data_IF_508299907270
#
_entry.id   IF_508299907270
#
_cell.length_a   1.000
_cell.length_b   1.000
_cell.length_c   1.000
_cell.angle_alpha   90.00
_cell.angle_beta   90.00
_cell.angle_gamma   90.00
#
_symmetry.space_group_name_H-M   'P 1'
#
loop_
_entity.id
_entity.type
_entity.pdbx_description
1 polymer ?
#
# COMPACT_ATOMS: atom_id res chain seq x y z
N UNK A 1 -1.83 10.66 -16.02
CA UNK A 1 -2.86 10.14 -15.32
C UNK A 1 -2.42 11.46 -13.93
N UNK A 2 -3.85 12.13 -13.54
CA UNK A 2 -3.42 12.69 -12.62
C UNK A 2 -3.49 12.55 -11.06
N UNK A 3 -2.96 12.94 -10.04
CA UNK A 3 -2.93 12.08 -8.62
C UNK A 3 -4.71 11.79 -8.08
N UNK A 4 -5.84 12.12 -8.81
CA UNK A 4 -7.02 12.11 -8.12
C UNK A 4 -7.39 10.80 -9.23
N UNK A 5 -7.00 10.91 -10.53
CA UNK A 5 -7.11 9.31 -11.55
C UNK A 5 -6.34 8.20 -10.60
N UNK A 6 -5.38 8.64 -10.35
CA UNK A 6 -4.58 7.34 -9.57
C UNK A 6 -5.39 6.96 -8.17
N UNK A 7 -5.60 8.03 -7.07
CA UNK A 7 -6.46 7.57 -6.18
C UNK A 7 -7.56 6.52 -6.08
N UNK A 8 -7.96 7.23 -7.37
CA UNK A 8 -9.50 6.79 -7.47
C UNK A 8 -9.50 5.05 -7.98
N UNK A 9 -8.17 4.76 -8.73
CA UNK A 9 -7.64 3.51 -9.27
C UNK A 9 -7.21 2.55 -7.43
N UNK A 10 -6.90 3.70 -6.60
CA UNK A 10 -6.18 2.75 -5.59
C UNK A 10 -7.19 2.23 -4.69
N UNK A 11 -8.19 3.55 -4.30
CA UNK A 11 -9.60 2.83 -4.10
C UNK A 11 -10.30 1.81 -4.65
N UNK A 12 -10.44 1.56 -5.65
CA UNK A 12 -11.09 0.64 -6.52
C UNK A 12 -10.55 -1.02 -6.51
N UNK A 13 -8.98 -0.95 -6.22
CA UNK A 13 -8.02 -2.11 -6.30
C UNK A 13 -8.73 -2.70 -5.06
N UNK A 14 -8.56 -4.20 -5.01
CA UNK A 14 -9.53 -5.01 -4.46
C UNK A 14 -8.28 -4.88 -2.97
N UNK A 15 -6.90 -4.90 -3.86
CA UNK A 15 -5.79 -5.81 -2.92
C UNK A 15 -5.21 -4.57 -1.85
N UNK A 16 -5.43 -3.02 -2.70
CA UNK A 16 -4.78 -1.92 -2.61
C UNK A 16 -5.95 -0.91 -1.69
N UNK A 17 -7.32 -0.79 -1.90
CA UNK A 17 -7.96 -0.34 -1.51
C UNK A 17 -8.22 -0.71 0.05
N UNK A 18 -8.48 -2.12 0.71
CA UNK A 18 -8.07 -1.54 1.78
C UNK A 18 -7.02 -1.62 3.11
N UNK A 19 -6.05 -1.68 2.73
CA UNK A 19 -4.50 -1.24 2.89
C UNK A 19 -4.66 0.21 2.76
N UNK A 20 -5.03 1.28 2.20
CA UNK A 20 -5.15 2.59 2.11
C UNK A 20 -5.92 3.07 3.21
N UNK A 21 -7.12 2.16 3.22
CA UNK A 21 -8.49 2.65 3.73
C UNK A 21 -7.82 2.66 5.38
N UNK A 22 -7.20 1.41 5.87
CA UNK A 22 -6.25 0.82 6.97
C UNK A 22 -5.22 1.73 7.68
N UNK A 23 -4.36 2.57 6.50
CA UNK A 23 -3.32 3.25 6.83
C UNK A 23 -3.79 4.51 6.85
N UNK A 24 -4.80 5.27 6.18
CA UNK A 24 -5.53 6.75 6.34
C UNK A 24 -5.88 6.35 7.65
N UNK A 25 -7.15 5.63 8.31
CA UNK A 25 -7.60 4.59 9.18
C UNK A 25 -6.73 5.05 10.58
N UNK A 26 -5.45 4.81 10.31
CA UNK A 26 -4.64 4.91 11.69
C UNK A 26 -4.51 3.67 12.02
N UNK A 27 -4.67 2.51 11.56
CA UNK A 27 -5.00 1.45 12.23
C UNK A 27 -3.77 0.43 12.39
N UNK A 28 -3.18 -0.34 13.41
CA UNK A 28 -1.78 -1.41 13.64
C UNK A 28 -1.97 -2.29 12.48
N UNK A 29 -1.28 -2.73 12.18
CA UNK A 29 -0.70 -3.51 11.08
C UNK A 29 -2.10 -4.90 11.66
N UNK A 30 -2.49 -5.54 10.82
CA UNK A 30 -3.56 -6.33 11.48
C UNK A 30 -2.87 -7.81 11.24
N UNK A 31 -3.27 -8.57 12.66
CA UNK A 31 -3.09 -9.93 12.65
C UNK A 31 -2.78 -10.83 10.96
N UNK A 32 -2.18 -12.06 10.98
CA UNK A 32 -2.35 -12.72 10.07
C UNK A 32 -3.45 -13.81 9.47
N UNK A 33 -4.15 -13.87 11.02
CA UNK A 33 -5.45 -14.66 11.02
C UNK A 33 -6.45 -14.06 10.20
N UNK A 34 -6.28 -12.63 10.11
CA UNK A 34 -7.38 -11.73 9.73
C UNK A 34 -7.08 -11.61 7.94
N UNK A 35 -6.29 -11.68 7.51
CA UNK A 35 -5.89 -11.57 5.80
C UNK A 35 -5.66 -13.19 5.63
N UNK A 36 -5.39 -14.23 6.42
CA UNK A 36 -5.22 -15.45 5.49
C UNK A 36 -6.24 -16.07 4.78
N UNK A 37 -7.46 -15.57 4.47
CA UNK A 37 -8.00 -15.71 3.42
C UNK A 37 -7.72 -14.37 1.78
N UNK A 38 -6.92 -13.51 2.44
CA UNK A 38 -6.96 -12.73 1.37
C UNK A 38 -6.16 -13.02 -0.07
N UNK A 39 -5.73 -12.07 -0.71
CA UNK A 39 -5.31 -12.60 -2.31
C UNK A 39 -3.69 -12.67 -1.76
N UNK A 40 -2.89 -13.47 -2.55
CA UNK A 40 -1.78 -13.58 -2.69
C UNK A 40 -0.98 -11.69 -2.39
N UNK A 41 -0.92 -11.11 -3.53
CA UNK A 41 -0.94 -9.56 -3.99
C UNK A 41 -1.29 -8.69 -2.78
N UNK A 42 -2.20 -9.09 -2.10
CA UNK A 42 -3.09 -8.40 -0.53
C UNK A 42 -1.79 -8.94 0.37
N UNK A 43 -1.68 -10.01 0.40
CA UNK A 43 -0.56 -10.30 1.93
C UNK A 43 0.84 -10.45 1.41
N UNK A 44 1.52 -10.09 0.42
CA UNK A 44 2.53 -9.40 0.04
C UNK A 44 2.71 -7.68 0.33
N UNK A 45 1.93 -7.41 0.18
CA UNK A 45 1.62 -6.21 0.33
C UNK A 45 1.76 -5.59 2.02
N UNK A 46 0.61 -6.59 2.35
CA UNK A 46 0.15 -6.39 4.07
C UNK A 46 1.72 -6.88 4.62
N UNK A 47 2.61 -8.05 4.06
CA UNK A 47 3.86 -8.60 4.55
C UNK A 47 5.12 -6.99 4.96
N UNK A 48 4.63 -6.38 3.99
CA UNK A 48 5.87 -5.07 3.97
C UNK A 48 4.93 -3.93 4.65
N UNK A 49 4.00 -3.89 5.31
CA UNK A 49 3.30 -3.16 6.23
C UNK A 49 4.19 -1.63 6.40
N UNK A 50 5.00 -1.63 7.17
CA UNK A 50 5.98 -0.91 7.66
C UNK A 50 6.48 0.05 6.51
N UNK A 51 6.92 -0.30 5.36
CA UNK A 51 7.16 0.22 4.36
C UNK A 51 6.48 1.27 3.75
N UNK A 52 5.00 0.62 3.72
CA UNK A 52 4.25 1.42 3.03
C UNK A 52 3.52 2.59 4.03
N UNK A 53 2.97 3.54 3.10
CA UNK A 53 2.73 5.07 4.15
C UNK A 53 1.44 6.05 3.02
N UNK A 54 0.85 6.42 3.29
CA UNK A 54 0.08 7.24 2.51
C UNK A 54 0.73 8.90 3.13
N UNK A 55 0.86 9.06 1.72
CA UNK A 55 1.32 10.30 1.18
C UNK A 55 0.57 11.18 0.13
N UNK A 56 -0.34 12.32 0.58
CA UNK A 56 -1.26 12.65 -0.29
C UNK A 56 -2.22 11.98 -0.80
N UNK A 57 -2.90 11.38 -0.05
CA UNK A 57 -4.21 10.40 -0.17
C UNK A 57 -3.89 9.26 -1.35
N UNK A 58 -2.33 9.12 -1.47
CA UNK A 58 -1.91 7.75 -1.90
C UNK A 58 -1.01 6.64 -1.02
N UNK A 59 -1.54 6.04 -0.94
CA UNK A 59 -0.84 4.61 -0.73
C UNK A 59 0.79 4.33 -1.26
N UNK A 60 1.62 4.53 -0.97
CA UNK A 60 2.71 4.39 -1.54
C UNK A 60 3.99 3.67 -0.94
N UNK A 61 4.88 2.77 -1.22
CA UNK A 61 5.59 1.79 -0.66
C UNK A 61 7.23 2.58 -0.92
N UNK A 62 7.91 2.94 0.61
CA UNK A 62 9.11 3.44 0.54
C UNK A 62 10.31 1.99 0.52
N UNK A 63 11.28 2.57 -0.81
CA UNK A 63 11.91 1.17 -0.94
C UNK A 63 12.88 2.19 -0.39
N UNK A 64 13.85 1.63 0.09
CA UNK A 64 15.43 2.09 0.78
C UNK A 64 16.03 1.57 -0.20
N UNK A 65 17.18 2.13 -1.05
CA UNK A 65 18.14 1.84 -1.98
C UNK A 65 18.93 1.49 -1.06
N UNK A 66 20.02 0.60 -1.20
CA UNK A 66 21.05 -0.25 -0.85
C UNK A 66 22.10 0.44 -0.21
N UNK A 67 22.55 2.18 -0.92
CA UNK A 67 23.04 2.62 -0.82
C UNK A 67 22.86 4.22 0.46
N UNK A 68 21.15 3.70 1.53
CA UNK A 68 21.61 4.40 2.71
C UNK A 68 21.23 6.04 2.53
N UNK A 69 20.93 6.64 1.36
CA UNK A 69 21.15 7.77 1.02
C UNK A 69 19.76 8.62 0.07
N UNK A 70 19.00 7.84 -0.07
CA UNK A 70 17.65 8.53 -0.50
C UNK A 70 16.44 7.25 -0.57
N UNK A 71 15.59 7.82 0.12
CA UNK A 71 14.42 7.01 0.05
C UNK A 71 13.76 7.20 -1.31
N UNK A 72 12.78 6.13 -2.42
CA UNK A 72 12.26 6.42 -3.34
C UNK A 72 11.04 6.00 -3.28
N UNK A 73 9.66 6.75 -3.40
CA UNK A 73 8.20 6.06 -3.13
C UNK A 73 7.74 5.85 -4.53
N UNK A 74 7.55 4.40 -4.58
CA UNK A 74 6.80 4.09 -5.50
C UNK A 74 5.60 4.19 -5.40
N UNK A 75 4.44 4.56 -6.22
CA UNK A 75 2.93 4.08 -6.05
C UNK A 75 3.01 2.82 -6.79
N UNK A 76 2.25 1.87 -5.31
CA UNK A 76 2.00 0.77 -6.27
C UNK A 76 0.56 0.88 -6.84
N UNK A 77 0.80 0.06 -7.81
CA UNK A 77 -0.19 -0.27 -8.91
C UNK A 77 -0.44 -1.87 -9.46
N UNK A 78 -1.26 -2.37 -9.04
CA UNK A 78 -1.37 -3.84 -9.45
C UNK A 78 -2.45 -3.82 -10.46
N UNK A 79 -1.38 -3.69 -12.28
CA UNK A 79 -2.17 -3.82 -13.28
C UNK A 79 -3.08 -5.15 -12.66
N UNK A 80 -4.21 -5.54 -12.65
CA UNK A 80 -5.52 -6.80 -13.24
C UNK A 80 -6.19 -5.93 -14.28
#
# INVERSE_FOLDING_TARGET
MTTAQLRKKQEEDVDIGPLLKWKEDGIQRPAWSEISDESLSFKALWAQWNSLRVENRLLKRAWERPDGKHTTYAVGYSGH
#
